data_IF_911482862909
#
_entry.id   IF_911482862909
#
_cell.length_a   1.000
_cell.length_b   1.000
_cell.length_c   1.000
_cell.angle_alpha   90.00
_cell.angle_beta   90.00
_cell.angle_gamma   90.00
#
_symmetry.space_group_name_H-M   'P 1'
#
loop_
_entity.id
_entity.type
_entity.pdbx_description
1 polymer ?
#
# COMPACT_ATOMS: atom_id res chain seq x y z
N UNK A 1 -23.70 -4.62 1.28
CA UNK A 1 -23.55 -4.97 0.39
C UNK A 1 -21.96 -3.83 -0.21
N UNK A 2 -21.03 -4.04 -0.27
CA UNK A 2 -20.20 -2.97 -1.02
C UNK A 2 -19.56 -3.61 -2.53
N UNK A 3 -20.95 -3.26 -3.14
CA UNK A 3 -20.96 -3.08 -4.78
C UNK A 3 -19.89 -2.43 -5.19
N UNK A 4 -18.38 -2.79 -5.15
CA UNK A 4 -17.49 -2.08 -5.60
C UNK A 4 -17.70 -2.48 -7.30
N UNK A 5 -17.86 -0.63 -8.06
CA UNK A 5 -17.71 -0.60 -9.33
C UNK A 5 -16.52 -1.08 -9.59
N UNK A 6 -15.52 -1.77 -9.31
CA UNK A 6 -14.08 -2.01 -9.62
C UNK A 6 -14.36 -3.43 -10.16
N UNK A 7 -13.95 -3.86 -11.32
CA UNK A 7 -13.96 -5.74 -11.42
C UNK A 7 -12.62 -5.80 -10.85
N UNK A 8 -12.03 -6.64 -9.89
CA UNK A 8 -10.54 -6.59 -9.04
C UNK A 8 -10.38 -7.59 -10.12
N UNK A 9 -10.67 -8.51 -10.68
CA UNK A 9 -10.30 -9.49 -11.60
C UNK A 9 -10.07 -9.33 -13.11
N UNK A 10 -10.42 -8.54 -13.45
CA UNK A 10 -10.38 -7.77 -14.63
C UNK A 10 -8.88 -7.60 -15.32
N UNK A 11 -8.56 -7.39 -16.37
CA UNK A 11 -7.16 -7.60 -16.80
C UNK A 11 -6.60 -6.10 -16.33
N UNK A 12 -7.43 -4.82 -16.56
CA UNK A 12 -7.02 -3.78 -16.17
C UNK A 12 -6.25 -3.37 -14.60
N UNK A 13 -7.42 -4.44 -13.94
CA UNK A 13 -6.99 -4.15 -12.52
C UNK A 13 -5.88 -4.93 -12.34
N UNK A 14 -5.56 -6.11 -13.23
CA UNK A 14 -4.64 -6.61 -12.73
C UNK A 14 -3.06 -6.09 -13.04
N UNK A 15 -2.85 -5.19 -14.37
CA UNK A 15 -2.13 -4.20 -14.84
C UNK A 15 -2.18 -3.12 -13.55
N UNK A 16 -3.12 -2.88 -13.08
CA UNK A 16 -2.85 -1.48 -12.28
C UNK A 16 -2.16 -2.27 -10.65
N UNK A 17 -2.58 -3.66 -10.75
CA UNK A 17 -2.07 -4.22 -9.43
C UNK A 17 -0.16 -4.86 -9.41
N UNK A 18 -0.01 -4.88 -10.85
CA UNK A 18 1.33 -5.14 -11.04
C UNK A 18 2.42 -4.25 -10.76
N UNK A 19 1.90 -3.00 -11.42
CA UNK A 19 2.44 -1.73 -11.30
C UNK A 19 2.65 -1.12 -9.81
N UNK A 20 1.71 -1.28 -9.10
CA UNK A 20 1.48 -0.60 -7.79
C UNK A 20 2.60 -1.68 -7.17
N UNK A 21 1.97 -3.08 -7.25
CA UNK A 21 3.25 -4.06 -6.48
C UNK A 21 4.91 -3.63 -6.60
N UNK A 22 5.09 -3.40 -7.73
CA UNK A 22 6.71 -3.12 -8.49
C UNK A 22 7.15 -1.59 -7.87
N UNK A 23 5.98 -0.81 -7.86
CA UNK A 23 6.33 0.26 -7.11
C UNK A 23 6.65 0.32 -5.43
N UNK A 24 5.58 -0.33 -5.04
CA UNK A 24 6.20 -0.99 -3.26
C UNK A 24 7.32 -1.72 -3.38
N UNK A 25 7.69 -2.45 -3.84
CA UNK A 25 8.80 -3.22 -4.20
C UNK A 25 10.05 -2.47 -4.06
N UNK A 26 10.41 -1.12 -5.25
CA UNK A 26 11.13 -0.67 -5.13
C UNK A 26 11.31 0.90 -4.10
N UNK A 27 10.22 0.97 -3.35
CA UNK A 27 10.26 1.78 -2.25
C UNK A 27 10.50 1.06 -0.83
N UNK A 28 10.26 -0.46 -0.79
CA UNK A 28 11.19 -1.01 0.18
C UNK A 28 12.19 -1.17 0.49
N UNK A 29 13.08 -1.38 -1.12
CA UNK A 29 14.76 -1.48 -0.95
C UNK A 29 14.84 0.18 -0.84
N UNK A 30 14.28 1.02 -0.76
CA UNK A 30 14.60 2.31 -0.79
C UNK A 30 14.49 2.32 0.74
N UNK A 31 14.18 2.18 1.48
CA UNK A 31 13.35 1.98 3.00
C UNK A 31 14.20 1.89 3.83
N UNK A 32 14.44 0.49 3.15
CA UNK A 32 15.46 -0.23 3.88
C UNK A 32 17.45 0.18 3.77
N UNK A 33 17.59 1.61 2.94
CA UNK A 33 19.08 2.24 2.61
C UNK A 33 19.14 2.90 4.18
N UNK A 34 20.50 2.43 4.45
CA UNK A 34 21.05 3.40 6.04
C UNK A 34 20.92 4.67 5.71
N UNK A 35 21.20 5.26 4.65
CA UNK A 35 21.88 6.38 4.27
C UNK A 35 20.30 7.68 4.13
N UNK A 36 19.01 6.76 4.47
CA UNK A 36 17.83 7.91 4.65
C UNK A 36 18.23 8.76 5.75
N UNK A 37 17.37 9.99 5.49
CA UNK A 37 16.86 10.85 7.15
C UNK A 37 15.51 10.15 7.47
N UNK A 38 15.39 11.06 8.98
CA UNK A 38 14.69 10.37 9.31
C UNK A 38 12.76 10.99 8.55
N UNK A 39 12.97 12.14 7.87
CA UNK A 39 11.89 12.79 7.00
C UNK A 39 11.88 12.31 5.91
N UNK A 40 13.02 11.79 5.24
CA UNK A 40 12.77 11.00 3.68
C UNK A 40 12.12 9.22 4.15
N UNK A 41 12.52 8.96 5.45
CA UNK A 41 12.29 7.75 5.99
C UNK A 41 10.37 8.10 6.13
N UNK A 42 10.06 8.64 7.02
CA UNK A 42 8.65 9.19 6.49
C UNK A 42 7.81 8.98 5.33
N UNK A 43 8.55 9.85 4.70
CA UNK A 43 7.95 9.70 3.59
C UNK A 43 7.46 8.96 2.66
N UNK A 44 8.46 8.19 2.41
CA UNK A 44 8.93 6.73 1.93
C UNK A 44 7.77 5.89 2.66
N UNK A 45 7.35 5.46 3.98
CA UNK A 45 6.98 4.79 4.64
C UNK A 45 5.68 5.43 4.51
N UNK A 46 5.24 6.43 4.32
CA UNK A 46 3.61 7.28 3.97
C UNK A 46 3.26 6.80 2.30
N UNK A 47 4.16 6.64 1.28
CA UNK A 47 4.00 6.05 -0.12
C UNK A 47 4.11 4.46 -0.02
N UNK A 48 4.67 4.15 0.86
CA UNK A 48 4.64 2.37 1.21
C UNK A 48 3.22 2.07 1.22
N UNK A 49 2.67 2.92 2.41
CA UNK A 49 0.92 2.93 3.18
C UNK A 49 0.11 3.22 2.10
N UNK A 50 0.31 3.82 1.15
CA UNK A 50 -0.84 4.29 0.31
C UNK A 50 -0.72 3.27 -1.11
N UNK A 51 0.37 2.64 -1.51
CA UNK A 51 0.14 1.59 -2.27
C UNK A 51 -0.69 0.44 -1.76
N UNK A 52 -0.03 0.42 -0.31
CA UNK A 52 -0.56 -0.97 0.58
C UNK A 52 -2.29 -0.81 0.33
N UNK A 53 -2.88 0.28 0.33
CA UNK A 53 -4.11 0.47 0.75
C UNK A 53 -4.92 0.48 -0.64
N UNK A 54 -4.34 0.88 -1.68
CA UNK A 54 -4.90 0.60 -3.16
C UNK A 54 -5.06 -0.73 -3.19
N UNK A 55 -3.96 -1.35 -2.99
CA UNK A 55 -4.11 -2.94 -3.14
C UNK A 55 -4.64 -3.49 -2.29
N UNK A 56 -5.18 -3.50 -1.28
CA UNK A 56 -5.79 -4.04 -0.03
C UNK A 56 -7.78 -3.69 -0.63
N UNK A 57 -7.53 -2.85 -1.86
CA UNK A 57 -9.06 -2.45 -2.36
C UNK A 57 -9.93 -3.53 -2.69
N UNK A 58 -8.56 -4.30 -3.08
CA UNK A 58 -9.16 -6.18 -3.59
C UNK A 58 -9.28 -6.83 -2.58
N UNK A 59 -8.67 -6.62 -1.61
CA UNK A 59 -9.37 -7.37 -0.51
C UNK A 59 -10.13 -6.93 0.68
N UNK A 60 -11.48 -8.42 0.64
CA UNK A 60 -12.63 -7.49 1.27
C UNK A 60 -12.37 -7.71 2.87
N UNK A 61 -11.34 -7.43 3.38
CA UNK A 61 -10.44 -7.02 4.74
C UNK A 61 -11.29 -5.97 5.70
N UNK A 62 -11.75 -6.23 6.36
CA UNK A 62 -12.55 -4.49 7.22
C UNK A 62 -10.46 -4.35 7.04
N UNK A 63 -10.35 -2.96 7.48
CA UNK A 63 -9.54 -2.32 7.43
C UNK A 63 -8.81 -2.36 8.66
N UNK A 64 -7.74 -2.54 8.89
CA UNK A 64 -6.75 -2.92 9.95
C UNK A 64 -7.32 -1.82 11.30
N UNK A 65 -7.75 -2.28 12.23
CA UNK A 65 -7.84 -1.10 13.29
C UNK A 65 -6.64 -0.30 14.03
N UNK A 66 -6.50 0.53 14.19
CA UNK A 66 -5.46 1.17 14.74
C UNK A 66 -5.54 1.11 16.16
N UNK A 67 -4.63 -0.13 16.60
CA UNK A 67 -4.89 -0.10 18.16
C UNK A 67 -4.30 1.30 18.75
N UNK A 68 -5.40 2.18 19.50
CA UNK A 68 -4.80 3.00 19.60
C UNK A 68 -4.16 2.39 21.32
N UNK A 69 -2.54 3.42 21.20
CA UNK A 69 -2.22 2.93 22.27
C UNK A 69 -2.57 3.42 23.88
N UNK A 70 -3.34 2.31 24.55
CA UNK A 70 -3.41 2.88 25.95
C UNK A 70 -2.04 2.95 26.78
N UNK A 71 -1.38 4.39 26.73
CA UNK A 71 -1.24 4.65 27.73
C UNK A 71 -1.21 6.33 27.86
#
# INVERSE_FOLDING_TARGET
>A
MTNSAIDFHSPTWRAIADKAQAQLDTLRVKNDSPALDAIRTAETRGRIAAWKELLAMADDKPAPVQETPAY
#
